data_IF_732611817954
#
_entry.id   IF_732611817954
#
_cell.length_a   1.000
_cell.length_b   1.000
_cell.length_c   1.000
_cell.angle_alpha   90.00
_cell.angle_beta   90.00
_cell.angle_gamma   90.00
#
_symmetry.space_group_name_H-M   'P 1'
#
loop_
_entity.id
_entity.type
_entity.pdbx_description
1 polymer ?
#
# COMPACT_ATOMS: atom_id res chain seq x y z
N UNK A 1 4.60 -3.90 26.33
CA UNK A 1 4.22 -5.24 25.35
C UNK A 1 4.59 -4.73 23.83
N UNK A 2 5.26 -5.74 23.99
CA UNK A 2 6.69 -5.57 22.69
C UNK A 2 5.28 -6.23 21.21
N UNK A 3 5.11 -5.34 20.84
CA UNK A 3 4.05 -5.62 19.42
C UNK A 3 5.33 -6.39 17.93
N UNK A 4 5.48 -7.37 18.53
CA UNK A 4 5.84 -8.25 17.66
C UNK A 4 4.83 -9.17 16.38
N UNK A 5 5.12 -8.48 15.17
CA UNK A 5 3.88 -8.46 14.34
C UNK A 5 4.47 -9.54 13.75
N UNK A 6 4.22 -11.03 14.01
CA UNK A 6 4.39 -12.15 13.10
C UNK A 6 4.50 -12.69 11.72
N UNK A 7 4.93 -13.21 11.01
CA UNK A 7 5.65 -13.61 9.30
C UNK A 7 3.96 -13.82 8.83
N UNK A 8 2.84 -13.77 9.51
CA UNK A 8 1.40 -14.76 9.03
C UNK A 8 0.34 -13.36 9.91
N UNK A 9 1.04 -12.65 10.40
CA UNK A 9 0.32 -11.26 11.43
C UNK A 9 -1.47 -11.11 10.10
N UNK A 10 -1.19 -10.35 9.23
CA UNK A 10 -2.49 -9.80 8.22
C UNK A 10 -3.34 -11.01 7.84
N UNK A 11 -2.34 -12.68 7.60
CA UNK A 11 -3.36 -13.88 7.51
C UNK A 11 -4.48 -13.96 8.82
N UNK A 12 -3.67 -13.98 9.97
CA UNK A 12 -4.80 -14.29 11.42
C UNK A 12 -5.64 -13.44 11.26
N UNK A 13 -5.59 -12.03 11.13
CA UNK A 13 -6.43 -11.10 11.14
C UNK A 13 -7.40 -11.08 10.02
N UNK A 14 -7.61 -12.21 9.27
CA UNK A 14 -8.18 -12.28 8.35
C UNK A 14 -8.47 -11.42 7.25
N UNK A 15 -7.01 -10.54 7.16
CA UNK A 15 -6.23 -9.70 6.12
C UNK A 15 -6.25 -10.49 4.59
N UNK A 16 -6.78 -10.48 3.42
CA UNK A 16 -5.84 -10.81 2.27
C UNK A 16 -5.64 -9.65 1.77
N UNK A 17 -4.36 -9.94 1.10
CA UNK A 17 -3.36 -8.97 0.16
C UNK A 17 -3.51 -8.88 -1.12
N UNK A 18 -4.32 -7.94 -1.95
CA UNK A 18 -4.37 -7.56 -3.47
C UNK A 18 -3.14 -7.19 -3.96
N UNK A 19 -2.55 -7.29 -5.23
CA UNK A 19 -1.64 -6.98 -5.53
C UNK A 19 -2.31 -5.78 -7.22
N UNK A 20 -2.62 -4.36 -7.04
CA UNK A 20 -3.30 -3.82 -8.32
C UNK A 20 -2.41 -3.63 -9.57
N UNK A 21 -0.98 -3.57 -8.93
CA UNK A 21 0.08 -3.35 -10.20
C UNK A 21 -0.05 -1.84 -10.84
N UNK A 22 -1.41 -1.22 -10.89
CA UNK A 22 -1.40 0.14 -11.34
C UNK A 22 -2.37 1.07 -10.33
N UNK A 23 -2.51 1.76 -10.47
CA UNK A 23 -3.60 3.27 -9.97
C UNK A 23 -4.54 2.76 -10.57
N UNK A 24 -4.80 2.45 -12.05
CA UNK A 24 -6.40 2.25 -12.63
C UNK A 24 -6.63 1.05 -11.98
N UNK A 25 -5.83 0.26 -11.84
CA UNK A 25 -6.54 -1.19 -11.28
C UNK A 25 -7.10 -1.31 -9.92
N UNK A 26 -6.74 -0.23 -9.34
CA UNK A 26 -7.14 -0.17 -7.49
C UNK A 26 -8.79 0.02 -7.75
N UNK A 27 -8.97 0.74 -8.26
CA UNK A 27 -10.62 1.17 -8.77
C UNK A 27 -11.46 -0.11 -9.37
N UNK A 28 -10.92 -0.40 -10.23
CA UNK A 28 -11.38 -1.77 -10.81
C UNK A 28 -11.20 -3.32 -9.98
N UNK A 29 -10.38 -3.12 -8.79
CA UNK A 29 -10.12 -4.54 -8.31
C UNK A 29 -11.41 -4.38 -6.59
N UNK A 30 -11.40 -3.13 -6.39
CA UNK A 30 -12.13 -2.60 -5.61
C UNK A 30 -13.73 -2.72 -5.89
N UNK A 31 -14.28 -2.10 -7.10
CA UNK A 31 -15.34 -2.33 -7.90
C UNK A 31 -15.92 -4.18 -7.65
N UNK A 32 -14.99 -4.72 -8.32
CA UNK A 32 -15.19 -6.42 -8.30
C UNK A 32 -15.02 -6.94 -7.26
N UNK A 33 -14.35 -6.87 -6.02
CA UNK A 33 -14.65 -7.24 -4.83
C UNK A 33 -15.74 -6.53 -4.05
N UNK A 34 -15.68 -5.32 -4.03
CA UNK A 34 -17.80 -4.95 -3.59
C UNK A 34 -18.66 -5.47 -4.37
N UNK A 35 -19.02 -5.93 -5.53
CA UNK A 35 -19.70 -6.45 -6.03
C UNK A 35 -19.88 -8.25 -5.36
N UNK A 36 -18.93 -8.88 -4.73
CA UNK A 36 -18.98 -10.25 -3.94
C UNK A 36 -19.34 -9.82 -2.36
N UNK A 37 -19.47 -8.40 -2.04
CA UNK A 37 -19.58 -8.48 -0.89
C UNK A 37 -18.43 -8.19 -0.17
N UNK A 38 -16.98 -8.42 -1.00
CA UNK A 38 -16.32 -8.02 -0.22
C UNK A 38 -15.25 -6.85 0.21
N UNK A 39 -14.88 -6.25 1.70
CA UNK A 39 -14.57 -4.96 2.29
C UNK A 39 -13.21 -5.07 1.90
N UNK A 40 -13.00 -4.02 1.18
CA UNK A 40 -11.41 -3.60 0.91
C UNK A 40 -11.37 -2.23 1.33
N UNK A 41 -9.68 -1.96 1.36
CA UNK A 41 -9.01 -1.38 2.03
C UNK A 41 -7.89 -1.41 0.96
N UNK A 42 -7.67 0.25 0.43
CA UNK A 42 -6.71 0.83 -0.38
C UNK A 42 -5.17 1.26 0.20
N UNK A 43 -4.03 0.78 -0.39
CA UNK A 43 -3.03 1.18 -0.24
C UNK A 43 -2.61 1.23 -1.96
N UNK A 44 -2.28 2.82 -1.87
CA UNK A 44 -1.45 3.60 -2.63
C UNK A 44 -0.08 4.63 -2.64
N UNK A 45 0.45 4.20 -3.29
CA UNK A 45 1.61 5.50 -3.10
C UNK A 45 1.47 6.88 -3.95
N UNK A 46 2.01 7.74 -3.66
CA UNK A 46 1.43 9.48 -3.98
C UNK A 46 3.13 9.68 -5.35
N UNK A 47 2.99 8.53 -6.48
CA UNK A 47 4.77 9.20 -6.62
C UNK A 47 4.35 9.60 -8.08
N UNK A 48 4.09 10.94 -7.88
CA UNK A 48 3.44 12.51 -8.79
C UNK A 48 4.62 13.12 -8.94
N UNK A 49 6.02 12.86 -8.08
CA UNK A 49 7.17 13.16 -8.15
C UNK A 49 8.46 12.58 -9.28
N UNK A 50 8.42 11.10 -9.48
CA UNK A 50 9.63 10.43 -10.31
C UNK A 50 9.49 10.69 -11.72
N UNK A 51 8.62 11.26 -12.56
CA UNK A 51 8.41 10.96 -14.10
C UNK A 51 9.35 12.86 -13.85
N UNK A 52 10.46 12.73 -14.54
CA UNK A 52 11.24 14.15 -15.37
C UNK A 52 10.62 15.20 -16.02
N UNK A 53 9.61 14.10 -16.85
CA UNK A 53 8.59 14.40 -18.05
C UNK A 53 7.36 14.96 -17.17
N UNK A 54 7.05 16.43 -17.71
CA UNK A 54 6.14 17.28 -17.19
C UNK A 54 4.00 16.74 -17.17
N UNK A 55 4.77 15.70 -18.50
CA UNK A 55 3.44 15.19 -18.81
C UNK A 55 2.33 14.34 -18.17
N UNK A 56 3.77 13.57 -17.38
CA UNK A 56 3.21 12.00 -16.44
C UNK A 56 2.46 12.93 -15.20
N UNK A 57 2.70 13.84 -14.62
CA UNK A 57 2.85 14.69 -13.48
C UNK A 57 1.18 15.16 -13.25
N UNK A 58 0.26 15.46 -14.40
CA UNK A 58 -1.08 15.83 -14.25
C UNK A 58 -1.85 14.30 -14.76
N UNK A 59 -1.35 13.47 -14.84
CA UNK A 59 -1.92 12.03 -15.06
C UNK A 59 -1.93 11.40 -13.85
N UNK A 60 -0.78 11.57 -13.34
CA UNK A 60 -0.73 10.37 -11.79
C UNK A 60 -1.74 11.55 -10.75
N UNK A 61 -1.50 12.99 -10.79
CA UNK A 61 -2.43 13.78 -10.16
C UNK A 61 -3.60 13.43 -10.32
N UNK A 62 -4.23 13.37 -11.60
CA UNK A 62 -5.63 13.67 -11.50
C UNK A 62 -5.98 11.60 -11.41
N UNK A 63 -5.14 10.28 -11.55
CA UNK A 63 -5.69 9.14 -10.62
C UNK A 63 -5.44 9.09 -9.18
N UNK A 64 -4.79 9.81 -8.59
CA UNK A 64 -4.68 9.83 -7.29
C UNK A 64 -6.08 10.75 -7.06
N UNK A 65 -6.79 11.76 -7.73
CA UNK A 65 -7.54 12.32 -6.92
C UNK A 65 -8.89 11.46 -7.40
N UNK A 66 -9.09 10.61 -8.82
CA UNK A 66 -10.17 9.41 -8.85
C UNK A 66 -9.92 8.22 -7.59
N UNK A 67 -8.52 7.99 -7.23
CA UNK A 67 -8.94 7.27 -6.13
C UNK A 67 -9.27 7.36 -4.70
N UNK A 68 -8.42 8.74 -4.44
CA UNK A 68 -9.41 9.37 -3.10
C UNK A 68 -10.61 9.54 -3.31
N UNK A 69 -11.70 10.09 -4.15
CA UNK A 69 -12.78 10.45 -4.77
C UNK A 69 -13.70 9.34 -4.30
N UNK A 70 -13.02 8.28 -5.10
CA UNK A 70 -14.00 6.72 -4.91
C UNK A 70 -14.05 6.08 -3.06
N UNK A 71 -12.64 6.11 -2.72
CA UNK A 71 -13.16 5.32 -1.59
C UNK A 71 -12.92 6.73 0.14
N UNK A 72 -13.11 8.21 -0.59
CA UNK A 72 -13.11 9.18 0.55
C UNK A 72 -14.75 9.88 0.21
N UNK A 73 -15.27 9.93 -1.34
CA UNK A 73 -15.67 11.22 -1.59
C UNK A 73 -15.19 12.55 -1.67
N UNK A 74 -13.81 12.50 -1.42
CA UNK A 74 -13.13 13.95 -1.43
C UNK A 74 -12.22 13.40 -2.90
N UNK A 75 -11.79 14.66 -3.96
CA UNK A 75 -10.83 14.69 -4.88
C UNK A 75 -9.71 15.21 -4.33
N UNK A 76 -8.49 14.58 -4.22
CA UNK A 76 -7.12 14.90 -3.26
C UNK A 76 -6.22 14.20 -4.52
N UNK A 77 -5.97 15.46 -5.05
CA UNK A 77 -4.75 14.87 -6.15
C UNK A 77 -3.28 14.73 -6.00
N UNK A 78 -3.22 15.08 -4.91
CA UNK A 78 -1.65 15.35 -4.26
C UNK A 78 -1.84 15.23 -2.97
N UNK A 79 -2.33 13.58 -2.36
CA UNK A 79 -3.04 13.63 -0.86
C UNK A 79 -1.37 13.41 -0.30
N UNK A 80 -1.24 13.81 0.93
CA UNK A 80 -0.10 13.78 2.01
C UNK A 80 0.03 12.46 2.35
N UNK A 81 0.79 11.77 3.36
CA UNK A 81 1.09 10.77 3.57
C UNK A 81 -0.23 10.60 5.34
N UNK A 82 -1.21 9.73 4.60
CA UNK A 82 -2.29 9.77 5.62
C UNK A 82 -2.71 8.56 5.54
N UNK A 83 -3.29 8.02 7.03
CA UNK A 83 -4.41 6.96 7.27
C UNK A 83 -5.56 7.38 6.94
N UNK A 84 -6.73 6.90 6.20
CA UNK A 84 -7.93 7.23 6.30
C UNK A 84 -8.88 5.81 6.79
N UNK A 85 -9.78 6.14 6.72
CA UNK A 85 -10.87 4.62 6.50
C UNK A 85 -10.70 3.90 5.84
N UNK A 86 -10.96 4.06 4.38
CA UNK A 86 -11.04 3.21 3.50
C UNK A 86 -10.12 3.20 2.41
N UNK A 87 -8.83 4.03 2.71
CA UNK A 87 -7.53 3.77 1.97
C UNK A 87 -6.27 4.50 2.95
N UNK A 88 -5.13 4.41 2.47
CA UNK A 88 -4.17 4.81 2.97
C UNK A 88 -2.82 5.39 1.89
N UNK A 89 -3.23 6.70 1.65
CA UNK A 89 -1.88 7.56 1.02
C UNK A 89 -0.37 7.62 1.60
N UNK A 90 0.30 7.65 0.68
CA UNK A 90 1.75 7.81 0.72
C UNK A 90 2.18 9.34 0.22
N UNK A 91 3.02 10.04 0.69
CA UNK A 91 3.24 11.71 -0.36
C UNK A 91 3.85 10.91 -1.10
N UNK A 92 5.09 10.27 -0.98
CA UNK A 92 6.19 9.78 -1.77
C UNK A 92 5.49 8.37 -2.22
N UNK A 93 6.91 7.39 -2.72
CA UNK A 93 6.33 5.99 -3.10
C UNK A 93 6.67 5.29 -1.40
N UNK A 94 6.13 4.47 -1.37
CA UNK A 94 5.56 3.15 -0.36
C UNK A 94 7.18 2.84 0.07
N UNK A 95 8.07 2.57 -0.96
CA UNK A 95 9.94 2.27 -0.59
C UNK A 95 10.22 3.03 0.42
N UNK A 96 10.15 4.85 -0.40
CA UNK A 96 11.01 5.82 1.01
C UNK A 96 10.54 5.69 2.05
N UNK A 97 9.12 5.35 2.26
CA UNK A 97 8.74 4.83 3.77
C UNK A 97 9.03 4.08 4.73
N UNK A 98 8.95 2.70 3.98
CA UNK A 98 9.99 1.29 4.44
C UNK A 98 11.36 1.25 4.61
N UNK A 99 11.87 2.25 3.37
CA UNK A 99 13.48 2.59 3.74
C UNK A 99 13.86 3.28 4.82
N UNK A 100 13.33 4.30 5.56
CA UNK A 100 13.05 5.19 6.26
C UNK A 100 13.15 4.24 8.06
N UNK A 101 12.44 3.13 7.70
CA UNK A 101 12.05 2.08 9.11
C UNK A 101 12.50 0.63 8.84
N UNK A 102 13.42 0.87 7.75
CA UNK A 102 14.25 -0.27 7.72
C UNK A 102 15.31 -0.65 6.90
N UNK A 103 16.69 -0.09 7.41
CA UNK A 103 17.68 0.16 7.19
C UNK A 103 18.61 -0.71 6.39
N UNK A 104 17.82 -1.99 6.50
CA UNK A 104 18.63 -3.38 5.64
C UNK A 104 17.39 -3.69 4.23
N UNK A 105 16.74 -3.21 4.07
CA UNK A 105 15.78 -2.62 3.00
C UNK A 105 16.49 -3.19 1.84
N UNK A 106 17.52 -2.71 0.97
CA UNK A 106 17.90 -2.59 0.01
C UNK A 106 18.29 -4.58 -0.43
N UNK A 107 19.01 -4.99 0.91
CA UNK A 107 19.37 -6.30 1.40
C UNK A 107 18.48 -7.46 1.05
N UNK A 108 17.10 -6.85 1.74
CA UNK A 108 16.24 -8.10 2.08
C UNK A 108 15.46 -8.21 0.66
N UNK A 109 15.32 -6.82 0.02
CA UNK A 109 14.68 -6.33 -1.35
C UNK A 109 15.25 -7.57 -1.96
N UNK A 110 16.51 -7.62 -2.19
CA UNK A 110 17.97 -7.99 -3.13
C UNK A 110 17.39 -10.15 -2.76
N UNK A 111 17.27 -10.17 -1.38
CA UNK A 111 17.23 -11.96 -1.17
C UNK A 111 16.02 -12.14 -2.07
N UNK A 112 15.27 -11.65 -1.57
CA UNK A 112 13.60 -12.14 -2.04
C UNK A 112 13.48 -11.73 -3.86
N UNK A 113 13.96 -11.06 -4.24
CA UNK A 113 14.34 -11.07 -5.96
C UNK A 113 15.10 -12.48 -6.08
N UNK A 114 16.33 -12.59 -5.62
CA UNK A 114 17.36 -13.86 -5.80
C UNK A 114 16.53 -14.81 -5.77
N UNK A 115 15.37 -15.17 -4.44
CA UNK A 115 14.95 -16.58 -4.62
C UNK A 115 13.55 -16.56 -5.61
N UNK A 116 12.74 -15.67 -5.89
CA UNK A 116 11.54 -15.49 -6.22
C UNK A 116 11.69 -15.96 -7.94
N UNK A 117 13.09 -15.93 -8.83
CA UNK A 117 13.42 -16.14 -10.12
C UNK A 117 12.46 -14.74 -10.74
N UNK A 118 11.45 -14.16 -9.65
CA UNK A 118 10.46 -13.66 -10.75
C UNK A 118 10.96 -12.29 -10.94
N UNK A 119 11.69 -11.48 -11.72
CA UNK A 119 11.83 -9.66 -11.88
C UNK A 119 10.81 -9.46 -11.99
N UNK A 120 9.80 -8.76 -11.07
CA UNK A 120 8.38 -8.77 -11.40
C UNK A 120 9.27 -7.20 -11.65
N UNK A 121 8.61 -6.02 -12.26
CA UNK A 121 8.74 -4.52 -12.65
C UNK A 121 8.28 -3.61 -11.79
N UNK A 122 7.44 -3.89 -10.48
CA UNK A 122 6.80 -3.35 -9.39
C UNK A 122 6.76 -3.68 -8.04
N UNK A 123 7.78 -4.69 -7.81
CA UNK A 123 8.05 -4.74 -6.18
C UNK A 123 6.91 -5.45 -4.61
N UNK A 124 5.89 -5.61 -5.59
CA UNK A 124 4.43 -5.24 -5.22
C UNK A 124 4.74 -7.08 -3.53
N UNK A 125 5.01 -8.28 -4.69
CA UNK A 125 5.19 -9.41 -4.13
C UNK A 125 6.55 -9.06 -2.79
N UNK A 126 7.08 -8.55 -3.17
CA UNK A 126 8.58 -8.19 -2.26
C UNK A 126 8.04 -7.07 -0.98
N UNK A 127 7.18 -6.04 -1.53
CA UNK A 127 6.38 -5.73 -0.04
C UNK A 127 5.64 -6.21 0.75
N UNK A 128 5.10 -7.58 0.04
CA UNK A 128 3.88 -8.13 1.06
C UNK A 128 5.12 -8.82 1.83
N UNK A 129 5.83 -9.65 1.19
CA UNK A 129 6.63 -10.40 1.75
C UNK A 129 7.54 -9.64 2.94
N UNK A 130 7.99 -8.72 3.01
CA UNK A 130 8.54 -7.53 3.61
C UNK A 130 7.77 -7.00 5.10
N UNK A 131 6.77 -6.88 4.15
CA UNK A 131 5.32 -6.24 5.42
C UNK A 131 5.12 -7.62 6.60
N UNK A 132 5.00 -8.83 5.92
CA UNK A 132 4.98 -10.13 6.60
C UNK A 132 6.35 -10.09 7.73
N UNK A 133 7.46 -10.24 7.31
CA UNK A 133 8.49 -10.30 7.57
C UNK A 133 9.15 -9.97 8.57
N UNK A 134 8.71 -8.74 9.61
CA UNK A 134 9.17 -7.39 10.36
C UNK A 134 8.64 -7.40 11.40
N UNK A 135 9.38 -7.34 13.07
CA UNK A 135 8.88 -6.56 14.14
C UNK A 135 8.43 -4.75 13.53
N UNK A 136 7.73 -4.46 12.98
CA UNK A 136 7.40 -3.04 12.68
C UNK A 136 7.43 -2.14 13.88
N UNK A 137 8.25 -1.24 14.38
CA UNK A 137 7.37 -0.48 15.65
C UNK A 137 7.92 1.11 14.78
N UNK A 138 6.41 0.95 13.84
CA UNK A 138 6.07 2.42 13.36
C UNK A 138 4.90 2.79 13.62
N UNK A 139 3.99 3.65 14.07
CA UNK A 139 2.96 3.98 14.53
C UNK A 139 2.50 4.26 13.39
N UNK A 140 2.68 5.22 12.01
CA UNK A 140 1.77 5.11 10.76
C UNK A 140 1.72 3.62 10.23
N UNK A 141 2.26 2.27 9.86
CA UNK A 141 2.06 0.86 9.87
C UNK A 141 0.90 0.62 10.54
N UNK A 142 1.79 0.70 12.18
CA UNK A 142 0.32 0.31 12.97
C UNK A 142 -0.54 1.08 12.95
N UNK A 143 -0.66 1.81 12.74
CA UNK A 143 -1.70 2.57 12.89
C UNK A 143 -2.82 2.23 11.84
N UNK A 144 -1.84 2.18 10.67
CA UNK A 144 -2.65 1.76 9.22
C UNK A 144 -3.41 0.03 9.24
N UNK A 145 -2.77 -0.97 10.29
CA UNK A 145 -3.14 -2.02 9.89
C UNK A 145 -4.17 -1.78 11.03
N UNK A 146 -4.00 -0.94 12.17
CA UNK A 146 -5.61 -1.47 13.54
C UNK A 146 -6.74 -0.48 12.47
N UNK A 147 -6.54 0.65 11.78
CA UNK A 147 -7.69 0.95 10.88
C UNK A 147 -8.52 -0.23 9.63
N UNK A 148 -7.15 -0.56 8.99
CA UNK A 148 -7.77 -2.01 7.97
C UNK A 148 -8.78 -2.96 9.44
N UNK A 149 -8.07 -3.18 10.24
CA UNK A 149 -8.75 -4.05 11.29
C UNK A 149 -10.10 -3.72 11.87
N UNK A 150 -9.83 -2.50 12.02
CA UNK A 150 -11.42 -2.10 12.43
C UNK A 150 -12.23 -2.00 11.06
N UNK A 151 -12.19 -1.55 10.20
CA UNK A 151 -12.60 -1.14 8.72
C UNK A 151 -13.48 -2.63 7.98
N UNK A 152 -12.58 -3.76 8.28
CA UNK A 152 -12.91 -4.98 7.81
C UNK A 152 -14.02 -5.68 8.73
N UNK A 153 -13.58 -5.05 10.31
CA UNK A 153 -14.57 -6.06 10.82
C UNK A 153 -15.94 -5.22 11.43
N UNK A 154 -16.00 -4.22 11.15
CA UNK A 154 -16.97 -2.91 11.41
C UNK A 154 -18.55 -3.44 10.35
#
# INVERSE_FOLDING_TARGET
MDSYFGTDYFERLGISYVVCGSKTNIILYAQILKFFGIKTYAIFDGDYTKNKDGKNKQNNAKQNGNITEYFSGVRVEIPSSEVCKLYTSYEENLESELKKCMPDFDEKYQILCDKAEVYSDKNSDIYYEMLKNQSFQNSIFEEMIKTIYSCLNS
#
